data_IF_549504346649
#
_entry.id   IF_549504346649
#
_cell.length_a   1.000
_cell.length_b   1.000
_cell.length_c   1.000
_cell.angle_alpha   90.00
_cell.angle_beta   90.00
_cell.angle_gamma   90.00
#
_symmetry.space_group_name_H-M   'P 1'
#
loop_
_entity.id
_entity.type
_entity.pdbx_description
1 polymer ?
#
# COMPACT_ATOMS: atom_id res chain seq x y z
N UNK A 1 -22.11 30.65 -5.10
CA UNK A 1 -22.65 29.29 -4.76
C UNK A 1 -21.60 28.19 -5.30
N UNK A 2 -20.66 28.00 -6.38
CA UNK A 2 -19.08 27.44 -6.54
C UNK A 2 -18.26 26.99 -5.40
N UNK A 3 -18.44 28.31 -4.60
CA UNK A 3 -17.07 28.42 -3.85
C UNK A 3 -17.10 27.84 -2.38
N UNK A 4 -19.14 27.58 -2.06
CA UNK A 4 -18.69 27.49 -0.70
C UNK A 4 -19.10 25.43 -0.57
N UNK A 5 -19.43 24.66 -2.11
CA UNK A 5 -19.28 23.30 -1.91
C UNK A 5 -17.57 23.19 -1.93
N UNK A 6 -17.02 23.52 -2.47
CA UNK A 6 -15.20 23.32 -2.68
C UNK A 6 -15.25 23.77 -0.66
N UNK A 7 -15.21 24.66 -0.59
CA UNK A 7 -14.58 24.90 0.98
C UNK A 7 -14.94 23.79 2.17
N UNK A 8 -16.30 23.54 1.52
CA UNK A 8 -16.47 22.28 2.64
C UNK A 8 -16.68 21.20 2.14
N UNK A 9 -15.95 20.44 0.96
CA UNK A 9 -15.41 19.33 0.93
C UNK A 9 -14.19 18.92 1.38
N UNK A 10 -13.19 20.70 1.22
CA UNK A 10 -11.81 20.68 1.32
C UNK A 10 -11.99 20.19 3.39
N UNK A 11 -12.70 21.04 3.73
CA UNK A 11 -13.05 20.81 5.50
C UNK A 11 -13.40 19.36 5.48
N UNK A 12 -14.24 18.85 5.19
CA UNK A 12 -13.96 17.20 5.60
C UNK A 12 -13.22 16.39 5.35
N UNK A 13 -12.27 16.95 4.24
CA UNK A 13 -11.13 15.85 3.60
C UNK A 13 -9.90 16.25 4.83
N UNK A 14 -10.04 17.22 5.93
CA UNK A 14 -8.81 17.63 6.46
C UNK A 14 -9.57 16.88 7.75
N UNK A 15 -10.55 17.48 7.96
CA UNK A 15 -11.32 16.66 9.63
C UNK A 15 -10.57 15.14 9.59
N UNK A 16 -10.77 14.31 8.73
CA UNK A 16 -10.80 13.14 8.97
C UNK A 16 -9.47 12.42 8.80
N UNK A 17 -8.15 12.92 8.89
CA UNK A 17 -7.09 12.77 8.84
C UNK A 17 -5.99 12.65 10.47
N UNK A 18 -6.19 11.99 10.90
CA UNK A 18 -5.77 11.82 12.21
C UNK A 18 -4.37 11.96 11.85
N UNK A 19 -3.68 13.09 12.86
CA UNK A 19 -2.55 12.73 12.56
C UNK A 19 -1.85 11.84 13.66
N UNK A 20 -1.39 10.65 12.10
CA UNK A 20 -0.85 9.55 12.41
C UNK A 20 -0.93 8.85 10.78
N UNK A 21 -0.59 7.27 11.00
CA UNK A 21 -1.08 6.22 9.80
C UNK A 21 -2.65 5.80 9.63
N UNK A 22 -3.26 5.90 8.85
CA UNK A 22 -4.13 5.19 8.91
C UNK A 22 -4.56 4.16 9.39
N UNK A 23 -4.95 3.74 10.41
CA UNK A 23 -5.37 2.31 11.01
C UNK A 23 -6.43 1.03 10.52
N UNK A 24 -6.02 -0.02 10.55
CA UNK A 24 -7.17 -0.66 10.17
C UNK A 24 -8.49 -0.21 10.49
N UNK A 25 -8.82 -0.38 11.41
CA UNK A 25 -10.47 0.27 11.41
C UNK A 25 -10.82 1.40 10.95
N UNK A 26 -9.64 2.91 10.48
CA UNK A 26 -10.17 3.88 10.04
C UNK A 26 -10.41 3.20 8.29
N UNK A 27 -9.46 2.33 7.71
CA UNK A 27 -9.51 1.43 6.24
C UNK A 27 -10.66 1.00 6.18
N UNK A 28 -11.09 0.14 6.96
CA UNK A 28 -12.34 -0.59 7.07
C UNK A 28 -13.28 0.61 7.24
N UNK A 29 -13.84 1.30 8.37
CA UNK A 29 -14.74 2.07 7.93
C UNK A 29 -14.80 3.12 7.01
N UNK A 30 -13.70 3.47 6.23
CA UNK A 30 -14.01 3.95 4.54
C UNK A 30 -14.38 2.67 3.66
N UNK A 31 -14.13 1.67 3.77
CA UNK A 31 -14.09 0.80 2.71
C UNK A 31 -16.23 0.41 2.95
N UNK A 32 -16.80 1.22 3.60
CA UNK A 32 -17.96 1.06 3.77
C UNK A 32 -18.62 2.55 3.45
N UNK A 33 -17.60 3.04 3.26
CA UNK A 33 -18.79 4.83 3.38
C UNK A 33 -17.83 6.15 2.98
N UNK A 34 -16.39 6.12 2.26
CA UNK A 34 -15.70 6.61 1.52
C UNK A 34 -14.14 6.21 1.03
N UNK A 35 -14.94 5.07 0.10
CA UNK A 35 -14.45 4.17 -0.43
C UNK A 35 -13.11 5.07 -1.60
N UNK A 36 -13.02 5.71 -2.04
CA UNK A 36 -11.92 6.90 -2.33
C UNK A 36 -11.11 7.21 -1.43
N UNK A 37 -11.03 6.94 -0.31
CA UNK A 37 -9.88 7.50 0.84
C UNK A 37 -9.13 6.01 0.45
N UNK A 38 -9.53 4.89 0.56
CA UNK A 38 -8.87 3.75 0.48
C UNK A 38 -8.42 3.59 -0.75
N UNK A 39 -8.96 4.03 -1.62
CA UNK A 39 -8.19 3.84 -3.07
C UNK A 39 -6.76 4.75 -2.76
N UNK A 40 -6.97 5.58 -2.56
CA UNK A 40 -5.67 7.19 -2.05
C UNK A 40 -4.84 6.47 -1.10
N UNK A 41 -5.13 5.74 -0.11
CA UNK A 41 -4.38 4.57 0.60
C UNK A 41 -3.38 4.11 -0.08
N UNK A 42 -4.02 3.11 -0.67
CA UNK A 42 -3.42 1.80 -1.43
C UNK A 42 -2.19 2.74 -2.77
N UNK A 43 -2.64 3.61 -3.41
CA UNK A 43 -1.92 4.28 -4.17
C UNK A 43 -1.07 4.75 -3.72
N UNK A 44 -0.81 5.68 -2.66
CA UNK A 44 0.20 5.92 -1.89
C UNK A 44 1.16 4.94 -1.15
N UNK A 45 0.57 3.82 -0.83
CA UNK A 45 1.32 3.05 -0.62
C UNK A 45 2.33 2.12 -1.71
N UNK A 46 1.51 2.40 -2.81
CA UNK A 46 2.29 1.57 -3.80
C UNK A 46 3.28 2.89 -4.37
N UNK A 47 3.06 4.10 -4.48
CA UNK A 47 3.64 4.65 -5.23
C UNK A 47 4.96 4.96 -4.24
N UNK A 48 5.31 4.82 -2.26
CA UNK A 48 6.09 4.55 -1.32
C UNK A 48 7.07 3.39 -1.82
N UNK A 49 6.59 2.05 -2.19
CA UNK A 49 7.48 1.63 -2.39
C UNK A 49 8.02 1.22 -3.65
N UNK A 50 7.35 1.73 -4.77
CA UNK A 50 7.88 2.15 -6.15
C UNK A 50 9.27 2.93 -6.12
N UNK A 51 8.99 3.93 -5.20
CA UNK A 51 10.18 5.26 -4.77
C UNK A 51 11.01 4.42 -3.72
N UNK A 52 11.00 3.75 -3.38
CA UNK A 52 11.83 3.03 -1.62
C UNK A 52 12.59 1.84 -3.00
N UNK A 53 12.02 1.21 -3.83
CA UNK A 53 12.80 -0.01 -4.76
C UNK A 53 14.11 0.80 -5.65
N UNK A 54 13.15 1.82 -6.13
CA UNK A 54 13.66 2.79 -7.11
C UNK A 54 15.46 3.70 -6.43
N UNK A 55 15.22 4.27 -5.25
CA UNK A 55 15.90 4.59 -4.41
C UNK A 55 16.96 3.75 -4.17
N UNK A 56 16.85 2.30 -3.18
CA UNK A 56 17.39 1.22 -2.93
C UNK A 56 18.34 0.68 -3.88
N UNK A 57 17.72 0.30 -5.04
CA UNK A 57 18.36 0.14 -6.29
C UNK A 57 19.87 1.38 -6.23
N UNK A 58 19.72 2.75 -6.46
CA UNK A 58 20.89 3.75 -6.40
C UNK A 58 21.34 4.01 -5.25
N UNK A 59 21.33 3.83 -3.84
CA UNK A 59 22.29 4.12 -2.89
C UNK A 59 23.21 2.75 -2.67
N UNK A 60 23.34 1.59 -3.06
CA UNK A 60 24.23 0.51 -3.23
C UNK A 60 25.20 1.28 -3.92
N UNK A 61 25.98 2.09 -3.14
CA UNK A 61 27.43 2.51 -4.01
C UNK A 61 28.68 1.27 -3.80
N UNK A 62 28.44 0.11 -3.10
CA UNK A 62 29.24 -0.82 -3.03
C UNK A 62 28.86 -1.71 -3.51
N UNK A 63 29.64 -2.80 -4.44
CA UNK A 63 29.42 -4.52 -5.08
C UNK A 63 28.84 -4.89 -4.29
N UNK A 64 27.33 -5.39 -4.20
CA UNK A 64 26.55 -6.30 -4.25
C UNK A 64 27.66 -8.01 -4.87
N UNK A 65 27.87 -8.78 -3.80
CA UNK A 65 28.83 -9.62 -3.91
C UNK A 65 28.14 -10.73 -5.58
N UNK A 66 26.86 -10.24 -5.19
CA UNK A 66 25.93 -10.81 -6.78
C UNK A 66 25.34 -9.64 -7.35
N UNK A 67 25.92 -9.60 -8.40
CA UNK A 67 25.56 -8.37 -9.39
C UNK A 67 23.99 -8.69 -9.75
N UNK A 68 23.51 -10.01 -10.17
CA UNK A 68 21.96 -10.68 -10.62
C UNK A 68 20.90 -9.79 -9.73
N UNK A 69 21.51 -9.99 -8.16
CA UNK A 69 20.46 -9.39 -7.35
C UNK A 69 19.74 -7.84 -7.75
N UNK A 70 21.08 -7.58 -8.59
CA UNK A 70 20.23 -5.74 -8.37
C UNK A 70 19.81 -5.59 -9.45
N UNK A 71 19.94 -6.12 -10.80
CA UNK A 71 19.19 -6.03 -11.70
C UNK A 71 17.97 -6.79 -12.24
N UNK A 72 17.11 -7.45 -11.35
CA UNK A 72 16.52 -8.38 -11.45
C UNK A 72 15.47 -7.69 -10.36
N UNK A 73 14.12 -7.13 -10.25
CA UNK A 73 13.74 -6.63 -9.06
C UNK A 73 12.71 -7.52 -8.28
N UNK A 74 12.49 -8.68 -8.78
CA UNK A 74 12.36 -9.61 -8.28
C UNK A 74 13.55 -10.53 -7.05
N UNK A 75 14.71 -10.71 -7.47
CA UNK A 75 16.12 -10.79 -6.41
C UNK A 75 15.86 -10.04 -5.91
N UNK A 76 15.97 -8.86 -6.15
CA UNK A 76 16.18 -7.39 -5.14
C UNK A 76 15.62 -7.57 -4.17
N UNK A 77 14.16 -7.64 -4.45
CA UNK A 77 13.01 -7.72 -3.54
C UNK A 77 12.71 -8.54 -2.83
N UNK A 78 13.40 -10.02 -2.98
CA UNK A 78 13.22 -11.33 -2.19
C UNK A 78 14.76 -10.98 -1.25
N UNK A 79 15.83 -10.59 -1.95
CA UNK A 79 16.92 -10.11 -0.73
C UNK A 79 16.59 -9.22 0.45
N UNK A 80 15.48 -8.37 -0.12
CA UNK A 80 15.15 -7.23 1.25
C UNK A 80 13.73 -7.75 2.29
N UNK A 81 13.26 -9.19 1.91
CA UNK A 81 11.64 -10.06 2.68
C UNK A 81 10.80 -9.19 1.61
N UNK A 82 11.22 -8.79 0.16
CA UNK A 82 9.61 -8.63 -0.42
C UNK A 82 9.36 -10.15 -1.51
N UNK A 83 9.03 -10.48 -1.31
CA UNK A 83 8.69 -11.44 -2.96
C UNK A 83 7.39 -11.58 -3.19
N UNK A 84 6.50 -10.30 -3.99
CA UNK A 84 6.06 -9.70 -4.47
C UNK A 84 5.58 -9.72 -6.04
N UNK A 85 4.71 -10.68 -6.65
CA UNK A 85 4.16 -10.55 -8.05
C UNK A 85 2.42 -10.34 -8.57
N UNK A 86 2.79 -9.13 -8.21
CA UNK A 86 1.54 -8.30 -8.64
C UNK A 86 0.88 -8.64 -10.07
N UNK A 87 -0.15 -9.21 -10.76
CA UNK A 87 -0.21 -9.05 -12.15
C UNK A 87 -0.12 -7.84 -12.55
N UNK A 88 0.58 -7.73 -14.00
CA UNK A 88 0.36 -6.57 -14.83
C UNK A 88 -1.15 -5.96 -15.37
N UNK A 89 -1.84 -4.84 -15.05
CA UNK A 89 -2.88 -4.70 -15.26
C UNK A 89 -3.94 -4.19 -14.03
N UNK A 90 -3.35 -5.01 -12.59
CA UNK A 90 -3.85 -4.80 -11.53
C UNK A 90 -3.83 -3.17 -11.06
N UNK A 91 -5.14 -2.66 -10.85
CA UNK A 91 -5.23 -1.30 -10.04
C UNK A 91 -5.11 -1.07 -8.90
N UNK A 92 -4.70 0.40 -8.52
CA UNK A 92 -5.10 0.71 -6.69
C UNK A 92 -6.55 0.46 -6.25
N UNK A 93 -7.32 0.17 -7.42
CA UNK A 93 -8.82 0.29 -6.93
C UNK A 93 -8.55 -1.82 -6.37
N UNK A 94 -8.41 -2.58 -7.38
CA UNK A 94 -8.58 -3.59 -7.16
C UNK A 94 -7.72 -4.28 -5.68
N UNK A 95 -6.49 -3.53 -5.85
CA UNK A 95 -6.31 -3.51 -4.26
C UNK A 95 -6.86 -3.36 -3.00
N UNK A 96 -7.68 -2.46 -3.53
CA UNK A 96 -8.52 -1.47 -2.56
C UNK A 96 -9.63 -2.71 -1.73
N UNK A 97 -10.15 -3.05 -2.81
CA UNK A 97 -11.34 -4.21 -2.71
C UNK A 97 -10.91 -5.14 -2.17
N UNK A 98 -9.35 -5.76 -2.18
CA UNK A 98 -8.85 -6.79 -1.75
C UNK A 98 -8.72 -6.36 -0.09
N UNK A 99 -8.34 -5.41 0.35
CA UNK A 99 -8.04 -4.74 1.20
C UNK A 99 -9.40 -4.97 2.46
N UNK A 100 -10.71 -4.26 1.93
CA UNK A 100 -11.56 -3.90 2.15
C UNK A 100 -11.96 -5.36 2.50
N UNK A 101 -12.31 -6.13 1.60
CA UNK A 101 -12.91 -7.54 2.03
C UNK A 101 -11.63 -8.52 2.98
N UNK A 102 -10.22 -8.40 3.16
CA UNK A 102 -9.56 -8.61 3.63
C UNK A 102 -9.73 -8.03 5.43
N UNK A 103 -10.01 -6.84 5.61
CA UNK A 103 -10.18 -6.39 7.08
C UNK A 103 -12.02 -6.75 7.06
N UNK A 104 -12.63 -7.22 6.59
CA UNK A 104 -13.86 -7.24 6.93
C UNK A 104 -14.18 -8.90 7.29
N UNK A 105 -12.87 -9.92 6.74
CA UNK A 105 -12.96 -11.14 7.01
C UNK A 105 -12.41 -10.85 8.58
N UNK A 106 -11.34 -10.28 8.70
CA UNK A 106 -10.40 -10.27 9.74
C UNK A 106 -10.09 -9.40 10.73
N UNK A 107 -11.30 -8.92 11.61
CA UNK A 107 -11.49 -8.17 12.60
C UNK A 107 -10.40 -8.01 13.38
N UNK A 108 -9.70 -9.13 13.89
CA UNK A 108 -8.87 -8.87 15.14
C UNK A 108 -7.69 -8.45 14.46
N UNK A 109 -7.16 -7.47 13.32
CA UNK A 109 -6.28 -7.20 12.70
C UNK A 109 -6.31 -5.77 12.63
N UNK A 110 -7.53 -5.19 12.90
CA UNK A 110 -7.83 -3.94 12.54
C UNK A 110 -6.69 -2.93 13.30
N UNK A 111 -6.18 -3.15 14.35
CA UNK A 111 -5.67 -2.77 15.35
C UNK A 111 -4.17 -2.27 14.67
N UNK A 112 -4.09 -3.25 13.35
CA UNK A 112 -2.50 -2.46 13.04
C UNK A 112 -2.65 -1.05 12.33
N UNK A 113 -1.81 -0.76 11.80
CA UNK A 113 -0.96 -0.09 11.02
C UNK A 113 -1.56 -0.71 9.36
N UNK A 114 -2.00 0.80 8.84
CA UNK A 114 -2.39 0.26 7.46
C UNK A 114 -0.88 0.12 6.28
N UNK A 115 0.24 0.19 6.81
CA UNK A 115 1.40 -0.33 6.21
C UNK A 115 1.76 -1.39 6.91
N UNK A 116 1.14 -1.88 8.37
CA UNK A 116 1.49 -3.75 8.63
C UNK A 116 0.12 -4.29 7.46
N UNK A 117 -1.04 -3.50 7.63
CA UNK A 117 -2.16 -4.42 6.73
C UNK A 117 -1.45 -4.61 5.39
N UNK A 118 -1.32 -3.44 4.78
CA UNK A 118 -0.97 -3.67 3.54
C UNK A 118 -0.03 -4.60 2.86
N UNK A 119 1.62 -4.32 3.64
CA UNK A 119 2.49 -5.10 3.79
C UNK A 119 2.24 -6.77 3.76
N UNK A 120 1.34 -7.10 5.35
CA UNK A 120 0.60 -8.56 5.48
C UNK A 120 -0.22 -8.78 3.82
N UNK A 121 -1.08 -8.19 3.74
CA UNK A 121 -2.08 -8.36 1.89
C UNK A 121 -1.33 -8.21 1.44
N UNK A 122 -0.63 -8.51 0.58
CA UNK A 122 0.27 -8.03 -0.57
C UNK A 122 1.46 -9.36 -0.13
N UNK A 123 1.95 -9.59 0.70
CA UNK A 123 2.58 -10.61 0.99
C UNK A 123 1.67 -12.18 0.96
N UNK A 124 0.33 -12.09 1.46
CA UNK A 124 -0.22 -13.11 1.40
C UNK A 124 -0.64 -13.50 -0.07
N UNK A 125 -1.44 -12.05 -0.44
CA UNK A 125 -1.92 -12.74 -1.79
C UNK A 125 -1.32 -12.08 -3.10
N UNK A 126 -0.11 -11.58 -2.92
CA UNK A 126 0.75 -11.58 -4.36
C UNK A 126 2.23 -11.93 -4.58
N UNK A 127 2.02 -13.59 -3.30
CA UNK A 127 3.37 -14.34 -2.85
C UNK A 127 3.81 -14.48 -4.62
N UNK A 128 5.29 -14.33 -4.71
CA UNK A 128 5.59 -15.14 -5.56
C UNK A 128 6.04 -16.71 -5.40
N UNK A 129 5.74 -17.28 -6.64
CA UNK A 129 6.01 -18.71 -6.43
C UNK A 129 7.26 -18.72 -6.13
N UNK A 130 8.04 -19.70 -4.97
CA UNK A 130 9.08 -20.01 -4.51
C UNK A 130 10.28 -20.56 -6.09
N UNK A 131 11.50 -20.34 -6.58
CA UNK A 131 12.08 -20.76 -7.56
C UNK A 131 12.39 -22.46 -7.08
#
# INVERSE_FOLDING_TARGET
>A
MSGILIATLLATVSAKIPAGFSSGDLLYSDCGGSRQFVVGYVAGWLDKWNRDEYLARRIFTEVVPAPKAMVNSAYFANSVGVNVCVPVGTTAEAISNTLCTFLEENPGIREATGDELMTTLIAYKYRCPAP
#
